data_IF_508021941727
#
_entry.id   IF_508021941727
#
_cell.length_a   1.000
_cell.length_b   1.000
_cell.length_c   1.000
_cell.angle_alpha   90.00
_cell.angle_beta   90.00
_cell.angle_gamma   90.00
#
_symmetry.space_group_name_H-M   'P 1'
#
loop_
_entity.id
_entity.type
_entity.pdbx_description
1 polymer ?
#
# COMPACT_ATOMS: atom_id res chain seq x y z
N UNK A 1 23.56 -11.64 -40.71
CA UNK A 1 22.83 -11.76 -40.50
C UNK A 1 23.39 -12.67 -39.27
N UNK A 2 23.88 -12.47 -38.23
CA UNK A 2 24.86 -13.12 -37.19
C UNK A 2 23.71 -14.44 -36.35
N UNK A 3 24.01 -15.81 -36.67
CA UNK A 3 23.59 -17.00 -36.31
C UNK A 3 23.53 -16.83 -35.09
N UNK A 4 22.07 -17.02 -34.17
CA UNK A 4 21.76 -17.63 -32.51
C UNK A 4 22.26 -18.44 -33.00
N UNK A 5 23.40 -18.62 -32.01
CA UNK A 5 24.71 -19.96 -31.36
C UNK A 5 23.74 -20.06 -29.94
N UNK A 6 23.00 -21.37 -29.66
CA UNK A 6 22.93 -22.06 -28.83
C UNK A 6 23.88 -22.23 -27.43
N UNK A 7 23.62 -21.58 -26.46
CA UNK A 7 25.02 -21.55 -25.22
C UNK A 7 24.41 -22.70 -24.20
N UNK A 8 25.46 -23.22 -23.56
CA UNK A 8 24.95 -24.88 -22.23
C UNK A 8 24.87 -23.97 -21.07
N UNK A 9 24.79 -22.75 -21.10
CA UNK A 9 23.84 -21.83 -19.43
C UNK A 9 22.54 -21.92 -19.53
N UNK A 10 21.64 -22.11 -18.23
CA UNK A 10 20.82 -22.09 -17.75
C UNK A 10 20.07 -20.18 -18.38
N UNK A 11 18.91 -19.92 -18.87
CA UNK A 11 18.31 -18.71 -19.27
C UNK A 11 18.36 -17.88 -17.58
N UNK A 12 19.64 -17.77 -16.80
CA UNK A 12 19.77 -16.75 -15.85
C UNK A 12 20.83 -15.45 -16.08
N UNK A 13 20.47 -14.64 -15.81
CA UNK A 13 21.11 -13.48 -15.23
C UNK A 13 21.48 -12.70 -14.12
N UNK A 14 22.99 -13.21 -13.54
CA UNK A 14 23.79 -12.80 -12.63
C UNK A 14 24.00 -11.29 -12.85
N UNK A 15 24.10 -10.44 -11.95
CA UNK A 15 24.39 -9.44 -11.51
C UNK A 15 25.27 -9.11 -10.11
N UNK A 16 25.91 -8.65 -10.24
CA UNK A 16 27.47 -8.54 -9.27
C UNK A 16 28.04 -7.34 -8.50
N UNK A 17 27.47 -6.77 -7.84
CA UNK A 17 28.16 -5.55 -7.15
C UNK A 17 28.65 -5.60 -6.39
N UNK A 18 30.18 -4.88 -6.34
CA UNK A 18 31.57 -4.91 -5.19
C UNK A 18 31.38 -3.81 -4.44
N UNK A 19 32.28 -3.33 -3.35
CA UNK A 19 32.53 -2.32 -3.28
C UNK A 19 31.46 -1.43 -2.31
N UNK A 20 29.83 -2.52 -2.11
CA UNK A 20 29.29 -1.57 -1.77
C UNK A 20 29.07 -0.77 -0.19
N UNK A 21 29.23 0.71 -0.47
CA UNK A 21 29.13 1.18 0.55
C UNK A 21 28.22 1.48 1.94
N UNK A 22 28.38 1.26 3.19
CA UNK A 22 27.45 0.84 4.23
C UNK A 22 28.18 1.32 5.18
N UNK A 23 27.31 2.29 6.23
CA UNK A 23 27.01 2.73 7.29
C UNK A 23 26.65 1.70 8.57
N UNK A 24 25.80 0.84 8.05
CA UNK A 24 25.38 -0.44 9.68
C UNK A 24 25.45 -1.95 8.75
N UNK A 25 25.59 -2.49 9.27
CA UNK A 25 25.71 -3.93 9.39
C UNK A 25 24.34 -4.41 8.53
N UNK A 26 24.73 -5.53 8.11
CA UNK A 26 23.24 -6.53 6.74
C UNK A 26 22.31 -6.59 7.44
N UNK A 27 21.07 -6.16 7.49
CA UNK A 27 20.25 -7.19 8.34
C UNK A 27 19.23 -7.65 7.15
N UNK A 28 18.88 -8.78 6.49
CA UNK A 28 18.17 -9.47 5.97
C UNK A 28 16.31 -8.77 5.80
N UNK A 29 15.97 -8.77 7.12
CA UNK A 29 14.35 -8.54 7.84
C UNK A 29 14.15 -7.24 7.20
N UNK A 30 15.28 -6.13 7.50
CA UNK A 30 14.88 -4.76 6.96
C UNK A 30 15.15 -4.24 5.94
N UNK A 31 15.51 -5.68 4.65
CA UNK A 31 15.53 -5.18 3.34
C UNK A 31 14.57 -6.15 2.56
N UNK A 32 14.43 -6.93 3.15
CA UNK A 32 12.73 -7.60 3.12
C UNK A 32 11.84 -6.58 3.17
N UNK A 33 11.64 -5.46 4.50
CA UNK A 33 10.71 -5.01 4.69
C UNK A 33 10.81 -3.89 3.66
N UNK A 34 11.97 -3.23 3.52
CA UNK A 34 12.24 -2.06 2.52
C UNK A 34 11.72 -2.37 1.01
N UNK A 35 12.24 -3.71 0.24
CA UNK A 35 11.71 -4.16 -0.53
C UNK A 35 10.17 -3.90 -0.79
N UNK A 36 9.41 -4.81 0.59
CA UNK A 36 8.01 -4.92 0.33
C UNK A 36 7.28 -3.44 0.26
N UNK A 37 7.88 -2.10 0.55
CA UNK A 37 7.36 -1.31 0.85
C UNK A 37 7.28 -0.17 -0.47
N UNK A 38 8.64 -0.83 -1.15
CA UNK A 38 9.09 -0.20 -2.47
C UNK A 38 7.54 -1.07 -3.83
N UNK A 39 7.52 -2.49 -3.38
CA UNK A 39 7.23 -3.38 -4.59
C UNK A 39 6.20 -4.12 -3.93
N UNK A 40 5.06 -4.76 -4.92
CA UNK A 40 3.81 -5.39 -4.57
C UNK A 40 3.88 -6.85 -5.48
N UNK A 41 5.16 -7.40 -6.06
CA UNK A 41 4.85 -8.45 -6.53
C UNK A 41 5.38 -9.50 -6.56
N UNK A 42 5.34 -9.59 -4.88
CA UNK A 42 6.46 -10.63 -4.43
C UNK A 42 5.32 -12.36 -4.16
N UNK A 43 3.75 -11.80 -4.56
CA UNK A 43 2.76 -12.59 -4.06
C UNK A 43 2.51 -13.62 -5.63
N UNK A 44 3.36 -12.98 -6.78
CA UNK A 44 2.54 -13.76 -8.47
C UNK A 44 3.32 -15.08 -7.74
N UNK A 45 2.82 -15.97 -8.08
CA UNK A 45 2.87 -17.70 -8.11
C UNK A 45 4.08 -17.84 -8.85
N UNK A 46 4.68 -17.03 -10.34
CA UNK A 46 5.74 -17.55 -11.05
C UNK A 46 6.91 -16.22 -10.51
N UNK A 47 6.80 -15.92 -9.63
CA UNK A 47 7.55 -14.63 -9.37
C UNK A 47 8.10 -14.95 -7.71
N UNK A 48 9.04 -15.30 -7.19
CA UNK A 48 9.49 -15.31 -5.70
C UNK A 48 10.98 -14.74 -5.72
N UNK A 49 11.01 -14.14 -4.56
CA UNK A 49 12.09 -13.37 -4.36
C UNK A 49 12.63 -13.57 -2.21
N UNK A 50 13.41 -14.52 -2.76
CA UNK A 50 14.52 -14.62 -0.99
C UNK A 50 16.03 -13.92 -1.40
N UNK A 51 15.96 -13.31 -0.29
CA UNK A 51 16.86 -12.43 0.49
C UNK A 51 18.08 -14.22 1.24
N UNK A 52 19.10 -13.87 0.57
CA UNK A 52 20.02 -14.91 1.22
C UNK A 52 21.11 -14.18 1.91
N UNK A 53 21.43 -14.50 3.14
CA UNK A 53 22.78 -14.04 4.04
C UNK A 53 23.59 -15.01 4.39
N UNK A 54 24.88 -14.54 4.30
CA UNK A 54 25.90 -15.57 4.10
C UNK A 54 26.05 -17.01 4.01
N UNK A 55 25.03 -17.40 3.20
CA UNK A 55 24.33 -19.04 2.69
C UNK A 55 23.89 -19.53 3.41
N UNK A 56 23.61 -19.17 4.95
CA UNK A 56 22.83 -19.46 5.94
C UNK A 56 21.27 -19.38 6.13
N UNK A 57 21.01 -17.82 6.08
CA UNK A 57 20.11 -16.94 6.68
C UNK A 57 19.07 -16.99 5.31
N UNK A 58 17.95 -17.40 5.46
CA UNK A 58 16.80 -16.99 4.16
C UNK A 58 16.04 -16.79 4.66
N UNK A 59 15.45 -15.32 3.48
CA UNK A 59 15.05 -14.28 4.32
C UNK A 59 13.77 -14.13 2.91
N UNK A 60 12.59 -14.82 2.88
CA UNK A 60 11.43 -14.95 1.98
C UNK A 60 10.91 -13.30 1.94
N UNK A 61 10.77 -12.71 1.02
CA UNK A 61 10.08 -11.83 0.78
C UNK A 61 8.30 -11.65 0.31
N UNK A 62 7.50 -11.15 0.95
CA UNK A 62 5.58 -11.01 0.73
C UNK A 62 5.73 -9.72 0.91
N UNK A 63 4.60 -9.95 0.32
CA UNK A 63 3.78 -7.78 0.17
C UNK A 63 3.37 -7.58 1.50
N UNK A 64 2.70 -9.18 2.25
CA UNK A 64 1.95 -8.83 3.26
C UNK A 64 2.87 -8.47 4.87
N UNK A 65 3.85 -8.48 4.75
CA UNK A 65 5.45 -8.02 5.96
C UNK A 65 5.05 -6.71 6.23
N UNK A 66 4.56 -5.87 5.47
CA UNK A 66 4.33 -4.50 6.05
C UNK A 66 3.43 -4.66 7.17
N UNK A 67 2.08 -5.25 6.83
CA UNK A 67 1.21 -5.53 7.67
C UNK A 67 0.99 -6.42 8.87
N UNK A 68 2.24 -6.80 9.12
CA UNK A 68 1.65 -8.17 9.73
C UNK A 68 1.70 -8.25 10.70
N UNK A 69 2.37 -7.15 11.76
CA UNK A 69 2.19 -6.64 12.72
C UNK A 69 0.84 -5.79 13.20
N UNK A 70 0.26 -5.30 12.29
CA UNK A 70 -1.09 -4.74 12.91
C UNK A 70 -1.87 -5.39 13.04
N UNK A 71 -2.59 -4.96 14.11
CA UNK A 71 -3.61 -5.79 14.91
C UNK A 71 -5.19 -5.33 14.39
N UNK A 72 -5.72 -5.85 13.06
CA UNK A 72 -6.77 -5.13 11.96
C UNK A 72 -7.73 -5.02 12.71
N UNK A 73 -8.58 -4.33 12.83
CA UNK A 73 -10.13 -3.69 13.09
C UNK A 73 -11.05 -4.01 11.94
N UNK A 74 -10.86 -3.29 11.22
CA UNK A 74 -11.75 -3.17 9.99
C UNK A 74 -11.14 -2.69 8.49
N UNK A 75 -11.62 -3.45 7.47
CA UNK A 75 -11.15 -3.74 6.04
C UNK A 75 -12.21 -3.18 5.24
N UNK A 76 -11.76 -2.10 4.35
CA UNK A 76 -12.54 -1.80 3.04
C UNK A 76 -11.69 -2.41 1.47
N UNK A 77 -11.97 -3.34 1.02
CA UNK A 77 -11.53 -3.98 -0.11
C UNK A 77 -11.92 -2.52 -1.13
N UNK A 78 -11.35 -2.68 -2.51
CA UNK A 78 -11.33 -1.90 -3.83
C UNK A 78 -11.38 -3.01 -4.78
N UNK A 79 -12.64 -2.58 -6.11
CA UNK A 79 -12.67 -1.38 -5.85
C UNK A 79 -13.99 -1.62 -5.45
N UNK A 80 -14.32 -0.11 -4.78
CA UNK A 80 -15.53 -0.15 -3.40
C UNK A 80 -17.01 0.03 -4.17
N UNK A 81 -18.23 -0.74 -3.47
CA UNK A 81 -19.54 -0.70 -4.17
C UNK A 81 -19.82 0.79 -4.12
N UNK A 82 -20.60 0.71 -5.27
CA UNK A 82 -21.21 2.08 -6.21
C UNK A 82 -21.75 2.85 -4.63
N UNK A 83 -22.63 1.97 -4.00
CA UNK A 83 -23.46 2.54 -2.97
C UNK A 83 -22.64 3.02 -1.69
N UNK A 84 -21.70 2.87 -1.86
CA UNK A 84 -20.53 3.18 -0.60
C UNK A 84 -20.22 4.83 -0.87
N UNK A 85 -20.30 5.56 -1.94
CA UNK A 85 -19.46 6.42 -1.97
C UNK A 85 -20.62 7.61 -3.54
N UNK A 86 -20.93 8.58 -2.61
CA UNK A 86 -21.71 9.51 -3.36
C UNK A 86 -20.62 10.30 -4.54
N UNK A 87 -19.61 10.36 -4.05
CA UNK A 87 -18.61 10.60 -5.47
C UNK A 87 -18.76 10.11 -6.81
N UNK A 88 -18.38 10.45 -7.81
CA UNK A 88 -17.90 9.46 -8.68
C UNK A 88 -16.64 10.17 -9.18
N UNK A 89 -15.90 9.30 -9.86
CA UNK A 89 -14.64 10.03 -10.65
C UNK A 89 -14.77 8.24 -11.64
N UNK A 90 -14.45 8.78 -12.73
CA UNK A 90 -14.16 7.98 -14.16
C UNK A 90 -13.09 6.99 -13.48
N UNK A 91 -12.22 6.28 -13.20
CA UNK A 91 -11.27 5.32 -12.97
C UNK A 91 -11.65 4.66 -11.48
N UNK A 92 -13.27 4.76 -10.98
CA UNK A 92 -13.01 4.61 -9.52
C UNK A 92 -13.37 3.01 -9.26
N UNK A 93 -13.78 2.16 -10.39
CA UNK A 93 -13.71 0.82 -10.60
C UNK A 93 -12.45 0.12 -10.90
N UNK A 94 -11.46 1.16 -11.50
CA UNK A 94 -10.47 0.15 -11.53
C UNK A 94 -9.25 0.59 -10.93
N UNK A 95 -9.73 0.90 -9.91
CA UNK A 95 -8.58 1.34 -8.46
C UNK A 95 -8.95 -0.19 -7.28
N UNK A 96 -7.83 -0.91 -6.91
CA UNK A 96 -7.66 -1.97 -6.39
C UNK A 96 -6.67 -1.89 -5.11
N UNK A 97 -6.60 -2.77 -4.05
CA UNK A 97 -6.68 -2.83 -2.89
C UNK A 97 -7.01 -2.44 -1.86
N UNK A 98 -6.67 -2.43 -0.62
CA UNK A 98 -7.19 -2.58 0.61
C UNK A 98 -6.83 -1.43 1.79
N UNK A 99 -7.41 -0.74 2.25
CA UNK A 99 -7.48 0.03 3.55
C UNK A 99 -8.01 -0.27 4.99
N UNK A 100 -6.95 0.03 5.90
CA UNK A 100 -7.06 -0.79 6.99
C UNK A 100 -7.41 0.64 7.91
N UNK A 101 -8.29 0.00 9.22
CA UNK A 101 -8.45 0.50 10.39
C UNK A 101 -7.85 -0.31 11.31
N UNK A 102 -7.05 -0.05 11.97
CA UNK A 102 -6.24 -1.05 12.66
C UNK A 102 -6.59 -0.60 14.43
N UNK A 103 -6.61 -1.41 15.45
CA UNK A 103 -6.97 -1.23 16.40
C UNK A 103 -5.87 -0.52 17.41
N UNK A 104 -4.80 -0.41 17.00
CA UNK A 104 -3.50 0.64 17.92
C UNK A 104 -3.25 1.96 16.66
N UNK A 105 -2.75 2.86 16.81
CA UNK A 105 -2.32 3.84 15.97
C UNK A 105 -1.03 3.12 15.15
N UNK A 106 -1.33 3.41 13.42
CA UNK A 106 -0.13 2.86 12.61
C UNK A 106 1.02 3.40 13.15
N UNK A 107 2.41 2.67 12.54
CA UNK A 107 3.37 3.54 12.23
C UNK A 107 3.57 5.01 11.62
N UNK A 108 4.16 6.04 12.18
CA UNK A 108 4.13 7.31 11.39
C UNK A 108 4.19 7.22 9.97
N UNK A 109 5.58 6.34 9.63
CA UNK A 109 5.72 6.60 7.90
C UNK A 109 4.25 5.55 7.18
N UNK A 110 3.56 4.54 8.01
CA UNK A 110 2.37 4.23 7.33
C UNK A 110 0.96 4.78 7.29
N UNK A 111 1.13 5.79 7.60
CA UNK A 111 0.11 6.34 7.89
C UNK A 111 -0.74 7.14 6.76
N UNK A 112 -1.70 6.53 6.76
CA UNK A 112 -2.40 6.83 5.30
C UNK A 112 -2.53 6.17 3.88
N UNK A 113 -2.59 6.72 2.72
CA UNK A 113 -2.68 5.38 2.00
C UNK A 113 -1.34 5.37 0.96
N UNK A 114 -0.46 4.60 0.70
CA UNK A 114 0.40 4.31 -0.44
C UNK A 114 -0.34 3.80 -1.27
N UNK A 115 0.04 4.43 -2.67
CA UNK A 115 -0.30 4.44 -4.09
C UNK A 115 1.03 3.69 -5.30
N UNK A 116 0.39 2.49 -5.84
CA UNK A 116 1.23 1.88 -6.53
C UNK A 116 0.86 1.64 -7.88
N UNK A 117 1.20 1.70 -8.56
CA UNK A 117 1.03 1.66 -10.19
C UNK A 117 1.94 0.07 -10.81
N UNK A 118 1.69 -0.89 -11.71
CA UNK A 118 2.44 -1.65 -11.90
C UNK A 118 3.35 -2.78 -10.74
N UNK A 119 2.77 -2.95 -9.91
CA UNK A 119 3.41 -3.41 -8.38
C UNK A 119 4.18 -2.53 -7.87
N UNK A 120 4.36 -1.05 -8.59
CA UNK A 120 5.91 -0.25 -7.96
C UNK A 120 5.02 0.88 -7.45
N UNK A 121 5.48 1.33 -6.21
CA UNK A 121 5.33 2.28 -5.41
C UNK A 121 5.16 3.86 -6.16
N UNK A 122 4.34 4.72 -6.46
CA UNK A 122 4.45 6.17 -6.74
C UNK A 122 3.72 6.72 -5.81
N UNK A 123 3.31 7.13 -5.13
CA UNK A 123 3.37 7.40 -4.21
C UNK A 123 3.06 6.73 -2.56
N UNK A 124 4.03 7.47 -1.67
CA UNK A 124 4.42 6.70 -0.44
C UNK A 124 3.11 6.97 0.65
N UNK A 125 3.10 6.78 1.77
CA UNK A 125 1.28 6.78 2.51
C UNK A 125 1.51 8.60 3.04
N UNK A 126 -0.01 9.04 2.54
CA UNK A 126 0.24 10.02 2.76
C UNK A 126 -1.79 10.15 3.09
N UNK A 127 -2.12 11.25 2.75
CA UNK A 127 -3.64 11.80 3.35
C UNK A 127 -4.12 12.56 1.81
N UNK A 128 -3.07 12.73 1.23
CA UNK A 128 -4.02 13.79 -0.10
C UNK A 128 -3.96 14.97 0.14
N UNK A 129 -3.62 15.89 1.05
CA UNK A 129 -4.35 16.90 1.62
C UNK A 129 -5.49 17.07 2.23
N UNK A 130 -5.92 15.84 3.07
CA UNK A 130 -7.17 16.00 3.88
C UNK A 130 -6.82 16.04 5.27
N UNK A 131 -7.30 17.31 5.64
CA UNK A 131 -6.83 18.12 7.49
C UNK A 131 -7.11 16.40 8.23
N UNK A 132 -6.13 15.53 8.13
CA UNK A 132 -6.31 14.84 8.86
C UNK A 132 -5.97 14.88 10.90
N UNK A 133 -6.74 16.05 11.19
CA UNK A 133 -6.10 16.82 12.96
C UNK A 133 -6.88 15.90 13.52
N UNK A 134 -7.63 14.59 13.32
CA UNK A 134 -8.05 14.06 14.49
C UNK A 134 -7.53 12.78 14.34
N UNK A 135 -7.34 12.41 15.90
CA UNK A 135 -6.42 10.98 16.45
C UNK A 135 -7.06 10.04 15.77
N UNK A 136 -8.17 9.85 15.18
CA UNK A 136 -8.72 8.38 14.16
C UNK A 136 -8.31 8.35 13.26
N UNK A 137 -7.50 9.20 12.30
CA UNK A 137 -6.90 8.93 11.24
C UNK A 137 -5.23 8.48 11.61
N UNK A 138 -5.00 8.56 12.94
CA UNK A 138 -3.86 8.03 13.37
C UNK A 138 -3.52 6.26 13.49
N UNK A 139 -5.39 5.59 13.41
CA UNK A 139 -5.46 4.54 13.20
C UNK A 139 -5.77 3.89 11.42
N UNK A 140 -5.35 4.49 10.54
CA UNK A 140 -5.58 4.34 9.03
C UNK A 140 -4.62 4.40 8.23
N UNK A 141 -4.41 2.82 7.73
CA UNK A 141 -3.42 2.75 6.82
C UNK A 141 -3.43 2.19 5.38
N UNK A 142 -2.81 2.07 4.44
CA UNK A 142 -3.77 1.00 3.30
C UNK A 142 -2.98 1.02 2.07
N UNK A 143 -3.40 0.57 0.91
CA UNK A 143 -2.73 0.81 -0.46
C UNK A 143 -3.87 0.54 -1.50
N UNK A 144 -3.12 1.25 -2.60
CA UNK A 144 -4.05 1.08 -3.59
C UNK A 144 -3.55 1.05 -5.00
N UNK A 145 -3.63 -0.02 -5.57
CA UNK A 145 -3.63 -0.03 -7.08
C UNK A 145 -4.32 0.81 -8.03
N UNK A 146 -3.32 1.81 -8.89
CA UNK A 146 -4.29 2.80 -10.29
C UNK A 146 -3.32 2.74 -11.01
N UNK A 147 -3.32 1.61 -11.56
CA UNK A 147 -2.46 1.36 -12.91
C UNK A 147 -2.79 2.03 -14.12
N UNK A 148 -4.08 2.32 -14.07
CA UNK A 148 -4.72 3.18 -15.30
C UNK A 148 -3.80 4.47 -15.46
N UNK A 149 -3.36 5.10 -14.40
CA UNK A 149 -2.12 6.42 -14.36
C UNK A 149 -0.79 6.01 -15.19
N UNK A 150 -0.73 5.38 -15.82
CA UNK A 150 0.11 4.37 -16.53
C UNK A 150 -0.23 4.28 -18.42
N UNK A 151 -1.77 4.66 -18.26
CA UNK A 151 -2.05 4.97 -19.58
C UNK A 151 -2.25 6.22 -20.02
N UNK A 152 -2.08 7.37 -18.87
CA UNK A 152 -2.26 8.95 -19.34
C UNK A 152 -1.27 9.19 -20.30
N UNK A 153 -1.69 10.27 -20.88
CA UNK A 153 -0.59 11.10 -22.00
C UNK A 153 0.91 11.89 -21.02
N UNK A 154 0.30 12.07 -20.60
CA UNK A 154 1.72 12.72 -19.50
C UNK A 154 2.35 12.10 -17.59
N UNK A 155 3.55 11.75 -18.17
CA UNK A 155 3.51 11.12 -17.20
C UNK A 155 3.44 12.04 -15.75
N UNK A 156 2.78 11.64 -14.66
CA UNK A 156 2.09 11.90 -13.39
C UNK A 156 3.07 11.49 -12.02
N UNK A 157 3.69 10.44 -12.83
CA UNK A 157 5.07 9.97 -11.31
C UNK A 157 6.27 10.76 -11.16
N UNK A 158 6.54 11.56 -9.96
CA UNK A 158 7.38 11.87 -10.29
C UNK A 158 8.88 11.32 -10.02
N UNK A 159 10.42 12.13 -10.39
CA UNK A 159 11.45 11.06 -10.72
C UNK A 159 12.04 10.59 -9.38
N UNK A 160 11.58 10.36 -8.07
CA UNK A 160 12.16 9.75 -7.15
C UNK A 160 10.84 8.55 -6.95
N UNK A 161 9.94 8.61 -7.77
CA UNK A 161 8.76 7.86 -7.62
C UNK A 161 8.08 7.61 -6.20
N UNK A 162 8.19 8.72 -5.36
CA UNK A 162 7.95 8.63 -4.33
C UNK A 162 6.36 9.55 -3.83
N UNK A 163 5.92 10.40 -4.72
CA UNK A 163 5.05 10.83 -4.93
C UNK A 163 4.41 10.83 -6.94
N UNK A 164 2.93 11.17 -6.72
CA UNK A 164 2.73 11.44 -8.12
C UNK A 164 3.00 13.24 -7.87
N UNK A 165 2.78 13.91 -9.33
CA UNK A 165 3.12 14.99 -9.60
C UNK A 165 0.78 15.91 -9.77
N UNK A 166 1.17 16.07 -8.09
CA UNK A 166 -0.84 16.54 -7.90
C UNK A 166 -1.08 18.02 -8.47
N UNK A 167 -0.40 18.73 -9.06
CA UNK A 167 -0.55 19.70 -9.94
C UNK A 167 -1.25 19.64 -11.29
N UNK A 168 -1.46 18.68 -11.49
CA UNK A 168 -2.13 18.56 -13.06
C UNK A 168 -3.39 17.91 -13.03
N UNK A 169 -3.99 18.40 -14.17
CA UNK A 169 -5.35 17.59 -14.25
C UNK A 169 -5.83 16.75 -13.98
N UNK A 170 -5.54 15.54 -14.42
CA UNK A 170 -5.90 14.32 -14.15
C UNK A 170 -5.66 13.66 -12.68
N UNK A 171 -4.63 14.48 -11.64
CA UNK A 171 -4.29 14.47 -10.99
C UNK A 171 -5.05 14.56 -9.71
N UNK A 172 -5.74 16.14 -10.15
CA UNK A 172 -6.79 16.60 -9.23
C UNK A 172 -7.99 16.16 -8.81
N UNK A 173 -8.24 15.19 -9.92
CA UNK A 173 -9.70 14.27 -10.01
C UNK A 173 -9.43 12.92 -9.19
N UNK A 174 -8.35 12.24 -9.27
CA UNK A 174 -7.74 11.29 -8.21
C UNK A 174 -7.63 11.47 -6.97
N UNK A 175 -6.29 13.07 -6.95
CA UNK A 175 -6.61 13.28 -5.72
C UNK A 175 -7.89 13.75 -4.35
N UNK A 176 -8.99 14.17 -5.37
CA UNK A 176 -10.38 14.93 -4.49
C UNK A 176 -11.19 13.16 -4.57
N UNK A 177 -11.08 12.27 -5.29
CA UNK A 177 -11.63 10.97 -4.99
C UNK A 177 -11.22 10.30 -3.68
N UNK A 178 -9.46 10.22 -3.94
CA UNK A 178 -9.01 9.49 -2.64
C UNK A 178 -9.24 10.57 -1.36
N UNK A 179 -9.34 12.05 -1.39
CA UNK A 179 -10.03 12.54 -0.34
C UNK A 179 -11.23 12.44 0.28
N UNK A 180 -11.96 12.09 -0.57
CA UNK A 180 -13.40 12.00 -0.53
C UNK A 180 -13.81 10.18 0.34
N UNK A 181 -12.93 9.51 -0.45
CA UNK A 181 -12.56 8.04 0.19
C UNK A 181 -12.08 7.94 1.31
N UNK A 182 -11.62 8.46 1.65
CA UNK A 182 -10.71 8.51 3.38
C UNK A 182 -11.69 9.23 4.07
N UNK A 183 -12.13 10.89 3.66
CA UNK A 183 -13.25 11.25 4.41
C UNK A 183 -14.55 10.01 4.96
N UNK A 184 -14.81 9.26 4.00
CA UNK A 184 -16.08 8.34 4.16
C UNK A 184 -15.94 7.55 5.34
N UNK A 185 -14.47 6.56 4.72
CA UNK A 185 -13.26 5.36 5.33
C UNK A 185 -13.42 5.95 7.21
N UNK A 186 -13.01 7.12 7.29
CA UNK A 186 -12.55 7.66 8.71
C UNK A 186 -14.40 7.74 9.28
N UNK A 187 -15.23 8.57 8.16
CA UNK A 187 -16.99 8.49 9.41
C UNK A 187 -17.29 6.91 9.52
N UNK A 188 -16.90 6.27 8.70
CA UNK A 188 -17.61 4.82 9.07
C UNK A 188 -16.63 4.03 9.97
N UNK A 189 -15.71 4.27 10.19
CA UNK A 189 -14.76 3.54 10.81
C UNK A 189 -15.54 4.51 12.96
N UNK A 190 -15.16 5.77 12.62
CA UNK A 190 -15.92 6.03 13.82
C UNK A 190 -17.54 5.43 13.74
N UNK A 191 -18.18 5.42 13.24
CA UNK A 191 -19.45 4.74 13.24
C UNK A 191 -19.41 3.15 13.72
N UNK A 192 -19.09 3.08 12.95
CA UNK A 192 -18.51 1.14 13.71
C UNK A 192 -18.31 1.12 14.97
N UNK A 193 -17.08 1.85 15.54
CA UNK A 193 -16.60 2.08 16.59
C UNK A 193 -17.74 2.06 17.50
N UNK A 194 -18.35 3.50 17.41
CA UNK A 194 -19.74 3.63 18.47
C UNK A 194 -20.80 2.43 18.48
N UNK A 195 -20.91 1.80 17.30
CA UNK A 195 -21.92 0.65 17.76
C UNK A 195 -21.27 -0.17 18.13
N UNK A 196 -20.05 -0.63 18.16
CA UNK A 196 -19.10 -2.13 18.85
C UNK A 196 -19.34 -1.24 20.15
N UNK A 197 -19.17 -0.02 20.89
CA UNK A 197 -19.31 0.20 21.91
C UNK A 197 -20.53 0.03 22.63
N UNK A 198 -21.55 0.57 22.43
CA UNK A 198 -22.96 0.43 22.74
C UNK A 198 -23.16 -0.99 22.65
N UNK A 199 -23.25 -1.98 21.70
CA UNK A 199 -23.09 -3.65 21.97
C UNK A 199 -22.45 -3.89 23.09
N UNK A 200 -21.27 -3.95 23.79
CA UNK A 200 -20.20 -4.48 24.45
C UNK A 200 -20.63 -4.10 26.22
N UNK A 201 -21.72 -2.40 25.93
CA UNK A 201 -22.07 -1.98 27.25
C UNK A 201 -23.71 -2.49 27.45
N UNK A 202 -24.59 -3.11 26.03
CA UNK A 202 -25.43 -4.14 26.32
C UNK A 202 -25.15 -5.17 26.98
N UNK A 203 -24.24 -5.78 26.37
CA UNK A 203 -23.98 -7.12 26.47
C UNK A 203 -23.31 -7.11 28.07
N UNK A 204 -23.19 -6.76 28.84
CA UNK A 204 -22.16 -6.45 29.98
C UNK A 204 -23.33 -5.35 31.22
N UNK A 205 -24.80 -4.79 30.66
CA UNK A 205 -25.45 -4.62 31.60
C UNK A 205 -26.35 -5.16 31.74
N UNK A 206 -26.88 -5.72 30.32
CA UNK A 206 -28.38 -6.44 30.32
C UNK A 206 -29.89 -5.39 30.28
N UNK A 207 -29.18 -4.32 30.01
CA UNK A 207 -30.38 -2.66 29.73
C UNK A 207 -30.32 -2.36 28.50
N UNK A 208 -31.64 -2.80 28.04
CA UNK A 208 -32.06 -2.09 26.66
C UNK A 208 -32.26 -0.63 26.66
N UNK A 209 -31.54 -0.06 25.96
CA UNK A 209 -31.62 1.46 26.17
C UNK A 209 -32.31 1.97 24.82
#
# INVERSE_FOLDING_TARGET
MKKNIAVNKGNETTIKLYKIKRKTGFNPSDLAYSLAKAFQVFNEEDFKVQIIHNRFNKTIVDNEIRYKKLNKEFTWDFPLHPDFMDYRYEYADKVKGTIISALETVPADMRGIALFSRSKLVNNYDFYDVQATSHGYSYLTGWLHIDFIDEWQTDVISTNRQSLNWEMEETEDLKQYLQAVIYKIYNEQRHKRRENKKKAVLEQSGINL
#
